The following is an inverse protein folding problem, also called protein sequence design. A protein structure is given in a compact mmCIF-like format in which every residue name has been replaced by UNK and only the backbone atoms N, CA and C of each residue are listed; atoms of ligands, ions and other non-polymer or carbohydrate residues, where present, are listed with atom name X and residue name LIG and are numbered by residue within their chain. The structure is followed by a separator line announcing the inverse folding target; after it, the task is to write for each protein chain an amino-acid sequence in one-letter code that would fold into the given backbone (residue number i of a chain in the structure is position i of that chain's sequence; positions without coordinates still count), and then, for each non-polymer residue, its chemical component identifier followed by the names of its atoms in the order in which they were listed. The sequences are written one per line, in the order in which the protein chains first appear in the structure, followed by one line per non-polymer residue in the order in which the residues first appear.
data_IF_309033227997
#
_entry.id   IF_309033227997
#
_cell.length_a   1.000
_cell.length_b   1.000
_cell.length_c   1.000
_cell.angle_alpha   90.00
_cell.angle_beta   90.00
_cell.angle_gamma   90.00
#
_symmetry.space_group_name_H-M   'P 1'
#
loop_
_entity.id
_entity.type
_entity.pdbx_description
1 polymer ?
#
# COMPACT_ATOMS: atom_id res chain seq x y z
N UNK A 1 -36.00 -43.28 -15.36
CA UNK A 1 -34.96 -43.55 -14.79
C UNK A 1 -33.97 -42.43 -15.12
N UNK A 2 -33.46 -41.66 -16.38
CA UNK A 2 -32.54 -41.44 -17.47
C UNK A 2 -32.54 -39.43 -17.09
N UNK A 3 -33.89 -39.39 -16.90
CA UNK A 3 -34.12 -37.54 -16.42
C UNK A 3 -33.54 -37.30 -14.98
N UNK A 4 -34.03 -38.28 -13.87
CA UNK A 4 -33.09 -37.92 -12.49
C UNK A 4 -31.55 -38.00 -12.47
N UNK A 5 -30.85 -38.50 -13.22
CA UNK A 5 -29.97 -38.35 -13.44
C UNK A 5 -28.84 -37.17 -14.03
N UNK A 6 -29.75 -36.64 -14.69
CA UNK A 6 -29.48 -35.28 -15.56
C UNK A 6 -29.74 -33.95 -14.69
N UNK A 7 -30.41 -34.02 -13.93
CA UNK A 7 -30.65 -33.26 -12.51
C UNK A 7 -29.56 -33.29 -12.13
N UNK A 8 -28.61 -34.42 -11.29
CA UNK A 8 -27.96 -34.66 -10.27
C UNK A 8 -26.26 -34.13 -10.88
N UNK A 9 -26.39 -33.73 -11.95
CA UNK A 9 -25.36 -33.26 -12.89
C UNK A 9 -25.17 -32.19 -12.72
N UNK A 10 -26.25 -31.04 -12.94
CA UNK A 10 -26.22 -30.24 -13.00
C UNK A 10 -26.27 -29.16 -11.71
N UNK A 11 -26.52 -29.60 -10.70
CA UNK A 11 -26.50 -29.50 -9.07
C UNK A 11 -24.67 -29.88 -8.78
N UNK A 12 -23.85 -29.96 -8.77
CA UNK A 12 -22.68 -30.27 -8.54
C UNK A 12 -21.92 -29.47 -9.71
N UNK A 13 -22.31 -28.55 -10.41
CA UNK A 13 -21.31 -27.25 -11.13
C UNK A 13 -21.37 -25.90 -10.75
N UNK A 14 -22.49 -25.98 -9.38
CA UNK A 14 -22.29 -25.04 -8.74
C UNK A 14 -21.54 -24.59 -7.39
N UNK A 15 -20.91 -25.70 -6.82
CA UNK A 15 -19.67 -25.77 -6.09
C UNK A 15 -18.40 -25.34 -6.77
N UNK A 16 -18.71 -24.55 -7.39
CA UNK A 16 -17.73 -23.69 -7.57
C UNK A 16 -16.63 -23.00 -6.57
N UNK A 17 -15.63 -23.39 -6.31
CA UNK A 17 -14.95 -22.69 -5.03
C UNK A 17 -14.39 -21.38 -5.28
N UNK A 18 -15.04 -20.24 -5.22
CA UNK A 18 -14.42 -18.96 -5.46
C UNK A 18 -13.69 -19.06 -4.57
N UNK A 19 -12.35 -19.35 -5.11
CA UNK A 19 -10.93 -19.29 -4.30
C UNK A 19 -10.70 -18.24 -4.35
N UNK A 20 -11.40 -17.06 -3.64
CA UNK A 20 -11.11 -15.54 -3.20
C UNK A 20 -9.16 -15.60 -3.45
N UNK A 21 -8.50 -15.46 -4.51
CA UNK A 21 -7.44 -15.16 -4.99
C UNK A 21 -6.94 -13.96 -3.67
N UNK A 22 -6.09 -14.46 -2.45
CA UNK A 22 -5.44 -13.65 -1.75
C UNK A 22 -4.61 -12.60 -2.53
N UNK A 23 -5.33 -11.24 -2.90
CA UNK A 23 -4.40 -10.37 -3.08
C UNK A 23 -3.04 -10.20 -2.28
N UNK A 24 -2.65 -11.17 -2.14
CA UNK A 24 -0.82 -10.94 -1.56
C UNK A 24 0.23 -9.99 -2.36
N UNK A 25 -0.57 -8.81 -1.85
CA UNK A 25 0.59 -8.09 -2.28
C UNK A 25 1.74 -8.24 -1.51
N UNK A 26 2.49 -9.07 -2.39
CA UNK A 26 3.66 -9.74 -1.77
C UNK A 26 4.37 -8.30 -1.27
N UNK A 27 4.98 -9.20 0.28
CA UNK A 27 5.39 -7.81 0.96
C UNK A 27 6.77 -8.10 0.49
N UNK A 28 7.47 -7.38 -0.52
CA UNK A 28 9.10 -7.43 -0.50
C UNK A 28 9.44 -7.61 0.82
N UNK A 29 8.85 -6.72 1.87
CA UNK A 29 10.05 -6.37 3.15
C UNK A 29 9.03 -7.17 4.00
N UNK A 30 9.96 -7.92 4.91
CA UNK A 30 9.52 -8.50 6.36
C UNK A 30 9.50 -7.40 7.04
N UNK A 31 8.39 -7.02 7.42
CA UNK A 31 8.48 -6.23 8.61
C UNK A 31 8.61 -6.58 9.96
N UNK A 32 8.17 -7.41 10.08
CA UNK A 32 8.92 -8.48 11.52
C UNK A 32 10.63 -8.36 11.65
N UNK A 33 11.14 -7.81 10.96
CA UNK A 33 12.57 -7.88 10.86
C UNK A 33 12.95 -6.26 11.37
N UNK A 34 11.82 -5.57 11.35
CA UNK A 34 12.44 -4.04 11.58
C UNK A 34 11.29 -3.29 12.55
N UNK A 35 10.96 -4.84 12.85
CA UNK A 35 9.69 -3.91 14.23
C UNK A 35 10.78 -3.83 15.46
N UNK A 36 10.23 -2.67 16.16
CA UNK A 36 11.11 -2.26 17.06
C UNK A 36 9.89 -1.91 18.21
N UNK A 37 10.19 -2.08 19.62
CA UNK A 37 9.85 -1.62 20.94
C UNK A 37 10.29 -0.12 21.20
N UNK A 38 9.70 1.05 20.97
CA UNK A 38 9.72 2.67 21.49
C UNK A 38 9.07 3.06 22.52
N UNK A 39 8.54 1.67 23.51
CA UNK A 39 7.69 2.54 24.57
C UNK A 39 8.83 3.41 25.81
N UNK A 40 10.40 3.23 25.65
CA UNK A 40 11.46 3.26 26.07
C UNK A 40 12.10 4.71 25.71
N UNK A 41 11.80 5.14 24.47
CA UNK A 41 11.97 6.48 23.64
C UNK A 41 11.43 7.67 23.86
N UNK A 42 11.76 7.99 25.06
CA UNK A 42 10.86 9.39 25.74
C UNK A 42 11.17 10.74 24.97
N UNK A 43 11.92 10.74 24.06
CA UNK A 43 12.24 12.01 23.56
C UNK A 43 11.73 12.08 21.75
N UNK A 44 11.03 11.50 21.12
CA UNK A 44 10.35 11.11 20.09
C UNK A 44 9.44 12.68 19.56
N UNK A 45 9.35 13.11 18.47
CA UNK A 45 8.52 14.06 18.30
C UNK A 45 7.52 13.19 16.92
N UNK A 46 6.30 13.74 17.22
CA UNK A 46 5.38 12.92 16.18
C UNK A 46 4.92 13.80 15.37
N UNK A 47 4.56 12.93 14.22
CA UNK A 47 4.01 13.63 12.97
C UNK A 47 3.15 12.19 12.31
N UNK A 48 2.33 13.09 11.28
CA UNK A 48 1.48 12.62 10.80
C UNK A 48 1.87 12.43 9.12
N UNK A 49 1.71 11.75 7.90
CA UNK A 49 1.85 12.01 6.39
C UNK A 49 0.74 11.86 5.96
N UNK A 50 0.38 11.67 4.81
CA UNK A 50 -0.91 11.84 4.02
C UNK A 50 -0.18 11.46 2.38
N UNK A 51 -0.31 10.24 1.90
CA UNK A 51 0.64 10.48 0.44
C UNK A 51 -0.91 9.43 -0.43
N UNK A 52 -0.91 10.55 -1.40
CA UNK A 52 -1.73 9.96 -2.33
C UNK A 52 -1.12 8.58 -3.42
N UNK A 53 -1.84 7.88 -3.55
CA UNK A 53 -1.69 7.07 -4.67
C UNK A 53 -2.71 6.30 -5.63
N UNK A 54 -2.48 6.18 -6.56
CA UNK A 54 -3.36 5.25 -7.47
C UNK A 54 -3.15 4.27 -8.17
N UNK A 55 -4.60 3.09 -7.73
CA UNK A 55 -3.89 1.68 -8.31
C UNK A 55 -5.01 1.76 -9.46
N UNK A 56 -5.81 2.94 -9.95
CA UNK A 56 -5.80 3.18 -11.03
C UNK A 56 -6.16 4.18 -11.86
N UNK A 57 -5.98 4.63 -12.97
CA UNK A 57 -6.06 5.63 -13.34
C UNK A 57 -7.37 6.64 -14.90
N UNK A 58 -8.21 7.03 -14.73
CA UNK A 58 -9.01 7.51 -16.35
C UNK A 58 -8.01 7.70 -17.56
N UNK A 59 -8.77 6.49 -18.71
CA UNK A 59 -8.12 7.46 -19.52
C UNK A 59 -8.98 7.12 -20.71
N UNK A 60 -8.86 8.00 -21.61
CA UNK A 60 -9.12 8.63 -23.05
C UNK A 60 -10.98 9.11 -22.20
N UNK A 61 -11.80 8.87 -21.24
CA UNK A 61 -12.68 8.61 -21.24
C UNK A 61 -13.12 8.39 -19.53
N UNK A 62 -13.97 9.31 -18.73
CA UNK A 62 -14.35 8.90 -17.80
C UNK A 62 -14.67 7.08 -17.27
N UNK A 63 -15.29 6.39 -18.18
CA UNK A 63 -15.95 5.09 -18.85
C UNK A 63 -14.47 3.96 -18.31
N UNK A 64 -13.14 4.85 -18.98
CA UNK A 64 -12.20 3.46 -19.19
C UNK A 64 -11.16 4.08 -17.89
N UNK A 65 -10.77 2.91 -17.67
CA UNK A 65 -9.55 2.94 -16.26
C UNK A 65 -7.98 2.16 -17.16
N UNK A 66 -7.27 2.42 -16.87
CA UNK A 66 -5.81 1.63 -16.84
C UNK A 66 -5.58 1.38 -15.18
N UNK A 67 -4.99 0.25 -14.96
CA UNK A 67 -4.89 -0.59 -13.80
C UNK A 67 -3.18 -0.43 -13.80
N UNK A 68 -2.55 0.28 -12.24
CA UNK A 68 -1.45 0.43 -12.00
C UNK A 68 -0.85 -0.46 -10.94
N UNK A 69 0.47 -0.78 -11.05
CA UNK A 69 1.48 -0.95 -10.11
C UNK A 69 1.84 0.65 -9.31
N UNK A 70 1.47 0.44 -8.11
CA UNK A 70 1.98 1.50 -7.30
C UNK A 70 3.79 1.41 -6.08
N UNK A 71 4.55 2.00 -6.42
CA UNK A 71 5.65 1.55 -5.27
C UNK A 71 5.48 2.67 -4.42
N UNK A 72 5.61 2.49 -3.62
CA UNK A 72 5.44 3.36 -2.24
C UNK A 72 6.78 3.48 -1.69
N UNK A 73 7.38 4.00 -1.50
CA UNK A 73 8.59 4.39 -0.51
C UNK A 73 8.65 5.10 0.61
N UNK A 74 9.30 4.47 1.81
CA UNK A 74 9.39 5.02 2.68
C UNK A 74 10.44 5.28 3.36
N UNK A 75 11.48 6.38 3.55
CA UNK A 75 12.29 7.10 3.09
C UNK A 75 12.66 7.57 4.47
N UNK A 76 14.04 7.31 5.00
CA UNK A 76 14.43 8.12 6.09
C UNK A 76 15.68 9.31 5.45
N UNK A 77 15.52 10.62 5.71
CA UNK A 77 15.88 11.52 4.63
C UNK A 77 17.42 12.12 5.69
N UNK A 78 17.46 11.30 7.00
CA UNK A 78 17.88 11.69 7.64
C UNK A 78 19.47 11.18 7.42
N UNK A 79 20.51 11.50 7.37
CA UNK A 79 21.90 10.73 7.39
C UNK A 79 22.65 10.46 8.46
N UNK A 80 22.19 10.85 9.84
CA UNK A 80 22.19 10.35 11.35
C UNK A 80 21.69 9.83 11.84
N UNK A 81 20.52 9.90 12.13
CA UNK A 81 19.57 9.45 12.90
C UNK A 81 18.56 8.38 12.17
N UNK A 82 18.27 7.52 13.27
CA UNK A 82 17.36 6.09 12.89
C UNK A 82 15.96 6.68 13.52
N UNK A 83 14.78 6.66 12.60
CA UNK A 83 13.22 7.17 12.35
C UNK A 83 12.67 6.07 12.62
N UNK A 84 11.36 6.35 12.88
CA UNK A 84 10.61 5.00 13.39
C UNK A 84 9.26 5.87 12.97
N UNK A 85 8.60 4.40 11.91
CA UNK A 85 7.09 4.50 11.02
C UNK A 85 6.40 3.62 12.28
N UNK A 86 5.34 4.08 12.78
CA UNK A 86 4.07 3.52 13.84
C UNK A 86 3.28 2.54 12.93
N UNK A 87 3.00 2.98 11.93
CA UNK A 87 1.80 2.91 11.14
C UNK A 87 1.69 2.72 9.86
N UNK A 88 1.64 2.25 8.67
CA UNK A 88 1.02 2.16 7.57
C UNK A 88 -0.20 1.84 7.32
N UNK A 89 -1.16 2.57 7.06
CA UNK A 89 -2.62 2.53 6.69
C UNK A 89 -2.94 2.70 5.21
N UNK A 90 -4.16 1.74 4.73
CA UNK A 90 -3.94 2.12 3.05
C UNK A 90 -5.40 2.26 2.70
N UNK A 91 -6.41 3.49 2.38
CA UNK A 91 -7.37 3.73 2.07
C UNK A 91 -7.75 3.80 0.60
N UNK A 92 -9.16 3.75 0.25
CA UNK A 92 -9.76 3.37 -1.07
C UNK A 92 -10.12 5.01 -1.58
N UNK A 93 -11.14 5.12 -2.31
CA UNK A 93 -10.79 6.26 -3.15
C UNK A 93 -12.09 6.95 -2.42
N UNK A 94 -13.14 6.13 -1.83
CA UNK A 94 -13.98 6.63 -0.36
C UNK A 94 -13.82 6.71 0.61
N UNK A 95 -12.07 6.74 1.08
CA UNK A 95 -11.78 6.85 2.09
C UNK A 95 -11.99 5.78 3.30
N UNK A 96 -12.33 4.66 2.78
CA UNK A 96 -13.00 3.04 3.31
C UNK A 96 -11.27 2.69 3.54
N UNK A 97 -10.99 2.07 5.28
CA UNK A 97 -9.50 1.73 5.23
C UNK A 97 -10.16 0.05 4.49
N UNK A 98 -8.81 -0.08 3.59
CA UNK A 98 -8.50 -1.12 2.64
C UNK A 98 -7.66 -2.00 3.87
N UNK A 99 -6.66 -1.30 4.25
CA UNK A 99 -5.91 -2.78 4.86
C UNK A 99 -4.66 -1.92 5.61
N UNK A 100 -3.95 -2.84 7.13
CA UNK A 100 -2.88 -2.03 7.31
C UNK A 100 -2.07 -2.98 7.03
N UNK A 101 -0.57 -2.12 6.48
CA UNK A 101 0.56 -3.16 6.33
C UNK A 101 2.00 -3.36 7.26
N UNK A 102 1.98 -2.61 8.53
CA UNK A 102 2.18 -2.75 10.24
C UNK A 102 1.33 -1.67 10.50
N UNK A 103 1.82 -2.14 11.65
CA UNK A 103 0.57 -1.18 13.01
C UNK A 103 1.74 -1.88 14.16
N UNK A 104 3.11 -2.08 13.95
CA UNK A 104 3.98 -1.88 15.14
C UNK A 104 5.03 -1.53 14.56
N UNK A 105 6.22 -0.65 15.49
CA UNK A 105 6.26 0.73 15.05
C UNK A 105 7.77 -0.46 14.44
N UNK A 106 8.15 0.38 13.26
CA UNK A 106 9.25 -0.29 12.67
C UNK A 106 10.81 0.64 12.69
N UNK A 107 11.65 0.96 12.73
CA UNK A 107 13.07 1.42 12.28
C UNK A 107 13.58 1.57 10.58
N UNK A 108 13.75 2.45 10.51
CA UNK A 108 14.39 3.21 9.42
C UNK A 108 15.71 3.98 9.90
N UNK A 109 17.29 3.14 9.46
CA UNK A 109 18.27 3.25 9.94
C UNK A 109 18.51 4.57 9.11
N UNK A 110 19.76 5.52 9.33
CA UNK A 110 20.27 6.70 7.87
C UNK A 110 19.99 6.64 6.55
N UNK A 111 19.47 7.44 6.21
CA UNK A 111 19.39 7.19 4.45
C UNK A 111 18.85 6.05 4.19
N UNK A 112 18.32 5.07 5.33
CA UNK A 112 17.57 3.70 4.69
C UNK A 112 16.13 3.95 4.15
N UNK A 113 15.51 3.02 2.65
CA UNK A 113 14.31 3.10 2.79
C UNK A 113 13.75 1.75 2.85
N UNK A 114 12.26 1.71 2.93
CA UNK A 114 11.65 0.72 3.14
C UNK A 114 10.75 0.66 1.75
N UNK A 115 9.92 -0.61 0.94
CA UNK A 115 8.86 -0.40 0.32
C UNK A 115 7.87 -1.21 0.38
N UNK A 116 6.35 -1.04 -0.21
CA UNK A 116 5.34 -1.05 -0.09
C UNK A 116 4.78 -1.29 -1.71
N UNK A 117 4.77 -2.41 -2.40
CA UNK A 117 4.64 -2.52 -3.61
C UNK A 117 2.63 -3.50 -3.41
N UNK A 118 2.31 -2.00 -4.72
CA UNK A 118 0.84 -2.41 -4.97
C UNK A 118 0.68 -3.08 -6.51
N UNK A 119 0.06 -4.59 -6.37
CA UNK A 119 0.48 -4.87 -7.72
C UNK A 119 -0.76 -4.32 -8.72
N UNK A 120 -0.31 -4.54 -10.13
CA UNK A 120 -1.15 -3.84 -10.97
C UNK A 120 -2.39 -4.88 -11.02
N UNK A 121 -2.97 -5.85 -10.71
CA UNK A 121 -4.14 -6.53 -10.47
C UNK A 121 -4.79 -6.06 -9.21
N UNK A 122 -4.06 -5.47 -8.02
CA UNK A 122 -4.94 -5.27 -6.98
C UNK A 122 -5.59 -3.80 -7.02
N UNK A 123 -6.70 -3.46 -7.73
CA UNK A 123 -7.65 -2.13 -8.11
C UNK A 123 -8.58 -1.84 -6.74
N UNK A 124 -8.20 -2.61 -5.63
CA UNK A 124 -9.07 -2.24 -4.23
C UNK A 124 -8.92 -0.81 -3.87
N UNK A 125 -7.81 0.28 -4.21
CA UNK A 125 -7.72 1.55 -3.98
C UNK A 125 -8.58 2.22 -4.63
N UNK A 126 -9.21 1.52 -6.16
CA UNK A 126 -9.91 2.25 -7.08
C UNK A 126 -8.57 3.93 -7.35
N UNK A 127 -9.12 4.93 -7.69
CA UNK A 127 -8.68 6.47 -8.68
C UNK A 127 -8.82 7.25 -7.32
N UNK A 128 -8.50 7.04 -6.45
CA UNK A 128 -8.06 7.83 -5.37
C UNK A 128 -7.62 7.53 -4.11
N UNK A 129 -6.75 6.36 -4.37
CA UNK A 129 -6.47 5.79 -2.96
C UNK A 129 -5.57 6.28 -2.15
N UNK A 130 -5.06 6.58 -0.98
CA UNK A 130 -4.00 6.98 -0.02
C UNK A 130 -3.72 5.93 1.44
N UNK A 131 -2.42 6.75 1.11
CA UNK A 131 -1.65 6.36 2.51
C UNK A 131 -1.96 7.25 3.70
N UNK A 132 -1.80 7.05 4.97
CA UNK A 132 -1.73 7.70 6.52
C UNK A 132 -0.78 6.73 6.76
N UNK A 133 0.32 7.74 7.12
CA UNK A 133 2.16 6.99 7.87
C UNK A 133 1.44 7.78 8.95
N UNK A 134 1.93 7.29 9.84
CA UNK A 134 2.24 7.63 11.39
C UNK A 134 3.70 7.65 11.69
N UNK A 135 4.47 8.62 12.51
CA UNK A 135 5.97 8.33 12.67
C UNK A 135 6.21 9.30 13.28
N UNK A 136 7.93 8.76 14.35
CA UNK A 136 8.00 9.33 14.99
C UNK A 136 9.39 9.69 14.75
N UNK A 137 9.73 10.72 15.30
CA UNK A 137 11.85 11.08 15.07
C UNK A 137 12.30 11.80 16.21
N UNK A 138 13.68 11.34 16.29
CA UNK A 138 14.48 12.52 17.25
C UNK A 138 14.27 14.13 17.06
N UNK A 139 14.00 14.51 17.78
CA UNK A 139 13.97 16.14 18.41
C UNK A 139 15.29 16.69 17.31
N UNK A 140 14.69 17.63 16.38
CA UNK A 140 15.62 17.82 15.46
C UNK A 140 16.23 17.17 14.11
N UNK A 141 15.46 16.05 13.93
CA UNK A 141 15.99 15.17 12.98
C UNK A 141 15.46 14.85 11.60
N UNK A 142 15.35 15.13 10.57
CA UNK A 142 14.90 15.74 9.57
C UNK A 142 13.20 14.78 9.45
N UNK A 143 12.19 14.72 9.06
CA UNK A 143 11.33 13.93 8.56
C UNK A 143 11.54 12.98 7.38
N UNK A 144 10.76 12.04 7.96
CA UNK A 144 10.53 11.03 6.48
C UNK A 144 10.01 11.70 5.42
N UNK A 145 10.57 11.53 4.06
CA UNK A 145 10.25 11.38 3.07
C UNK A 145 9.19 10.29 2.78
N UNK A 146 7.96 10.22 2.10
CA UNK A 146 7.26 9.37 1.59
C UNK A 146 6.97 9.64 0.32
N UNK A 147 6.73 9.00 -0.91
CA UNK A 147 6.82 8.76 -1.96
C UNK A 147 5.54 7.39 -2.51
N UNK A 148 5.26 7.89 -3.83
CA UNK A 148 4.45 7.32 -4.94
C UNK A 148 5.17 7.57 -6.10
N UNK A 149 5.28 6.19 -6.50
CA UNK A 149 6.08 5.62 -7.79
C UNK A 149 4.27 5.08 -8.31
N UNK A 150 4.15 5.46 -9.59
CA UNK A 150 3.19 4.61 -10.03
C UNK A 150 3.41 4.47 -11.94
N UNK A 151 3.27 3.38 -12.01
CA UNK A 151 3.77 2.88 -13.65
C UNK A 151 2.71 1.86 -14.20
N UNK A 152 2.33 1.97 -15.30
CA UNK A 152 1.86 0.55 -15.89
C UNK A 152 2.83 0.45 -17.36
N UNK A 153 2.64 -0.73 -18.09
CA UNK A 153 3.50 -1.24 -18.86
C UNK A 153 1.93 -2.07 -19.75
N UNK A 154 0.88 -1.30 -19.61
CA UNK A 154 0.17 -2.13 -20.26
C UNK A 154 -0.20 -1.41 -21.41
N UNK A 155 0.10 -1.98 -22.83
CA UNK A 155 -0.18 -1.67 -24.34
C UNK A 155 0.98 -1.29 -24.73
N UNK A 156 1.16 -0.01 -25.55
CA UNK A 156 2.23 0.16 -26.53
C UNK A 156 2.67 1.67 -25.93
N UNK A 157 2.22 2.14 -24.82
CA UNK A 157 2.54 3.48 -24.18
C UNK A 157 3.05 3.23 -22.58
N UNK A 158 4.44 3.17 -22.07
CA UNK A 158 3.95 3.45 -20.52
C UNK A 158 3.68 4.62 -19.83
N UNK A 159 3.45 4.08 -19.01
CA UNK A 159 2.72 5.47 -18.11
C UNK A 159 3.65 5.19 -16.85
N UNK A 160 4.39 6.57 -16.13
CA UNK A 160 4.77 6.66 -14.98
C UNK A 160 4.72 8.24 -14.45
N UNK A 161 4.39 7.95 -13.34
CA UNK A 161 4.41 9.17 -12.97
C UNK A 161 4.06 9.18 -10.87
N UNK A 162 4.84 10.52 -10.43
CA UNK A 162 5.29 10.41 -8.81
C UNK A 162 4.43 10.97 -8.21
N UNK A 163 3.71 11.11 -6.71
CA UNK A 163 3.47 11.80 -5.43
C UNK A 163 4.33 11.78 -4.81
N UNK A 164 4.10 13.36 -3.75
CA UNK A 164 4.54 12.71 -2.44
C UNK A 164 3.88 13.25 -1.36
N UNK A 165 4.68 12.88 -0.49
CA UNK A 165 3.53 12.67 0.67
C UNK A 165 3.25 14.21 1.38
N UNK A 166 2.38 15.07 2.01
CA UNK A 166 2.52 16.07 2.93
C UNK A 166 1.90 15.77 3.93
N UNK A 167 2.59 16.15 5.04
CA UNK A 167 2.77 16.12 6.94
C UNK A 167 1.22 16.73 6.96
N UNK A 168 0.42 16.01 7.55
CA UNK A 168 -1.04 16.93 8.12
C UNK A 168 -1.13 16.82 9.45
N UNK A 169 -0.37 16.17 10.24
CA UNK A 169 0.27 16.48 11.65
C UNK A 169 1.69 16.48 11.96
#
# INVERSE_FOLDING_TARGET
MKTHFLSLIVLLGLLGCHEQKEISSVNPENWSKRTIDISKKDSLEYGKTYLSTYSQIYSTSEHKTHNLTAMVSLRNTSDKDTIYVLKANYFDTHGKHVRTYFNNPIFLGPLETAEIIIDEIDVSGGTGSNFIFEWKVPKGCSEPLFEGVMNSTMGQQGLSFTTQGRRIE
#
